data_IF_448694220738
#
_entry.id   IF_448694220738
#
_cell.length_a   1.000
_cell.length_b   1.000
_cell.length_c   1.000
_cell.angle_alpha   90.00
_cell.angle_beta   90.00
_cell.angle_gamma   90.00
#
_symmetry.space_group_name_H-M   'P 1'
#
loop_
_entity.id
_entity.type
_entity.pdbx_description
1 polymer ?
#
# COMPACT_ATOMS: atom_id res chain seq x y z
N UNK A 1 22.34 -7.98 20.57
CA UNK A 1 22.70 -9.30 19.99
C UNK A 1 22.07 -9.42 18.76
N UNK A 2 22.50 -8.67 17.81
CA UNK A 2 22.27 -8.75 16.30
C UNK A 2 23.21 -9.68 15.53
N UNK A 3 23.15 -10.80 14.93
CA UNK A 3 22.90 -11.56 13.69
C UNK A 3 24.54 -11.58 13.55
N UNK A 4 25.30 -12.70 14.25
CA UNK A 4 26.51 -13.45 13.74
C UNK A 4 25.74 -14.27 12.46
N UNK A 5 25.02 -13.82 11.56
CA UNK A 5 24.59 -14.30 10.22
C UNK A 5 25.86 -14.52 9.29
N UNK A 6 27.09 -14.78 9.85
CA UNK A 6 28.42 -15.17 9.02
C UNK A 6 27.92 -16.52 7.97
N UNK A 7 27.34 -15.98 6.46
CA UNK A 7 27.26 -16.84 5.50
C UNK A 7 28.50 -16.98 5.46
N UNK A 8 28.95 -18.74 5.94
CA UNK A 8 30.39 -18.78 5.71
C UNK A 8 30.56 -18.75 4.19
N UNK A 9 31.32 -17.58 3.75
CA UNK A 9 31.74 -17.53 2.43
C UNK A 9 32.08 -18.74 1.37
N UNK A 10 32.75 -19.85 2.03
CA UNK A 10 33.17 -20.75 1.44
C UNK A 10 32.21 -21.68 1.32
N UNK A 11 30.99 -21.85 2.36
CA UNK A 11 30.14 -23.14 2.70
C UNK A 11 30.08 -23.83 0.91
N UNK A 12 29.15 -22.89 -0.08
CA UNK A 12 28.46 -23.13 -1.44
C UNK A 12 29.44 -23.00 -2.76
N UNK A 13 30.71 -22.85 -2.19
CA UNK A 13 32.03 -22.36 -3.11
C UNK A 13 33.01 -23.61 -2.93
N UNK A 14 33.51 -23.36 -4.26
CA UNK A 14 34.60 -24.35 -4.96
C UNK A 14 35.90 -23.69 -3.73
N UNK A 15 36.37 -24.68 -2.92
CA UNK A 15 37.69 -24.38 -2.01
C UNK A 15 38.93 -25.39 -2.11
N UNK A 16 39.88 -24.39 -1.96
CA UNK A 16 41.21 -25.39 -2.20
C UNK A 16 41.13 -26.20 -0.54
N UNK A 17 41.82 -27.51 -0.52
CA UNK A 17 42.25 -28.21 0.56
C UNK A 17 43.61 -28.80 0.52
N UNK A 18 43.65 -28.82 1.71
CA UNK A 18 45.47 -29.35 2.00
C UNK A 18 46.70 -28.27 1.99
N UNK A 19 47.47 -28.31 1.15
CA UNK A 19 48.50 -27.83 1.30
C UNK A 19 47.98 -26.58 0.36
N UNK A 20 47.13 -26.18 -0.41
CA UNK A 20 46.81 -25.27 -1.41
C UNK A 20 46.03 -24.32 -0.74
N UNK A 21 45.07 -24.70 0.51
CA UNK A 21 43.99 -23.68 0.94
C UNK A 21 45.21 -23.04 2.32
N UNK A 22 46.38 -23.71 2.51
CA UNK A 22 47.01 -23.13 3.49
C UNK A 22 47.79 -22.14 2.96
N UNK A 23 48.57 -22.49 1.83
CA UNK A 23 48.83 -21.39 0.80
C UNK A 23 48.38 -20.16 1.14
N UNK A 24 46.99 -20.22 0.18
CA UNK A 24 46.11 -19.36 -0.22
C UNK A 24 45.97 -18.70 0.98
N UNK A 25 45.54 -19.29 1.84
CA UNK A 25 45.25 -18.52 3.48
C UNK A 25 46.09 -17.46 3.65
N UNK A 26 47.39 -18.13 3.52
CA UNK A 26 48.83 -16.63 3.87
C UNK A 26 49.14 -16.00 2.92
N UNK A 27 48.83 -15.37 1.14
CA UNK A 27 48.97 -14.71 0.30
C UNK A 27 47.68 -13.88 -0.07
N UNK A 28 46.36 -14.35 0.24
CA UNK A 28 45.31 -13.59 0.04
C UNK A 28 45.01 -12.60 0.71
N UNK A 29 44.08 -11.64 0.76
CA UNK A 29 44.30 -9.90 1.55
C UNK A 29 43.07 -10.16 2.51
N UNK A 30 42.15 -11.19 1.76
CA UNK A 30 41.35 -11.41 2.99
C UNK A 30 40.85 -13.09 2.72
N UNK A 31 41.30 -14.06 3.90
CA UNK A 31 40.89 -15.60 3.48
C UNK A 31 39.82 -16.13 3.96
N UNK A 32 38.62 -14.60 4.52
CA UNK A 32 37.43 -15.36 4.29
C UNK A 32 36.52 -14.84 3.47
N UNK A 33 37.23 -14.43 2.17
CA UNK A 33 36.53 -14.07 0.74
C UNK A 33 36.08 -15.80 -0.31
N UNK A 34 35.05 -15.90 -0.93
CA UNK A 34 34.99 -17.19 -1.17
C UNK A 34 35.59 -16.72 -2.85
N UNK A 35 35.66 -18.16 -3.88
CA UNK A 35 36.18 -18.16 -4.76
C UNK A 35 35.53 -17.34 -6.19
N UNK A 36 34.08 -17.17 -5.88
CA UNK A 36 32.83 -17.26 -6.71
C UNK A 36 31.94 -18.70 -6.92
N UNK A 37 32.81 -19.44 -7.32
CA UNK A 37 32.51 -20.62 -8.40
C UNK A 37 31.50 -21.51 -7.12
N UNK A 38 30.65 -22.01 -8.11
CA UNK A 38 29.41 -23.06 -7.21
C UNK A 38 29.91 -24.11 -7.16
N UNK A 39 29.66 -25.17 -6.11
CA UNK A 39 29.30 -26.28 -5.89
C UNK A 39 28.44 -26.90 -6.75
N UNK A 40 29.11 -27.69 -7.90
CA UNK A 40 28.06 -28.41 -9.12
C UNK A 40 27.20 -29.91 -8.52
N UNK A 41 27.39 -30.02 -7.56
CA UNK A 41 26.34 -31.42 -6.81
C UNK A 41 25.58 -30.43 -5.87
N UNK A 42 25.32 -29.37 -6.07
CA UNK A 42 24.79 -28.75 -4.89
C UNK A 42 24.28 -27.40 -5.60
N UNK A 43 24.49 -26.76 -6.31
CA UNK A 43 24.01 -25.90 -7.07
C UNK A 43 23.43 -26.39 -8.71
N UNK A 44 22.14 -25.99 -8.93
CA UNK A 44 21.34 -26.50 -9.64
C UNK A 44 21.42 -27.82 -10.01
N UNK A 45 21.54 -28.85 -9.03
CA UNK A 45 21.40 -30.18 -8.81
C UNK A 45 20.58 -30.76 -8.26
N UNK A 46 19.55 -31.86 -8.30
CA UNK A 46 19.41 -32.19 -9.54
C UNK A 46 18.55 -30.76 -10.48
N UNK A 47 19.19 -31.06 -11.75
CA UNK A 47 18.34 -30.32 -13.04
C UNK A 47 16.82 -30.00 -13.07
N UNK A 48 16.32 -28.38 -13.31
CA UNK A 48 15.34 -28.14 -12.98
C UNK A 48 13.74 -29.19 -13.47
N UNK A 49 14.62 -29.83 -14.28
CA UNK A 49 13.57 -31.03 -15.01
C UNK A 49 13.31 -32.03 -14.76
N UNK A 50 14.22 -32.55 -13.93
CA UNK A 50 14.73 -34.06 -13.73
C UNK A 50 14.20 -33.67 -11.61
N UNK A 51 14.12 -32.87 -11.06
CA UNK A 51 13.52 -32.75 -9.93
C UNK A 51 12.12 -34.03 -9.11
N UNK A 52 12.73 -34.79 -8.54
CA UNK A 52 11.94 -36.06 -7.98
C UNK A 52 10.32 -35.15 -6.97
N UNK A 53 10.51 -34.01 -6.79
CA UNK A 53 9.45 -33.64 -5.63
C UNK A 53 8.13 -33.53 -7.05
N UNK A 54 6.98 -33.85 -6.41
CA UNK A 54 5.98 -33.49 -7.15
C UNK A 54 5.48 -32.32 -6.50
N UNK A 55 5.12 -31.61 -7.74
CA UNK A 55 4.04 -30.11 -8.14
C UNK A 55 2.81 -30.31 -7.47
N UNK A 56 2.33 -30.23 -6.19
CA UNK A 56 0.76 -30.17 -5.62
C UNK A 56 0.51 -28.52 -5.89
N UNK A 57 -0.82 -27.94 -6.17
CA UNK A 57 -0.74 -26.58 -6.24
C UNK A 57 -1.47 -26.76 -4.72
N UNK A 58 -0.62 -25.51 -4.54
CA UNK A 58 -1.30 -25.28 -2.78
C UNK A 58 -2.67 -24.68 -2.83
N UNK A 59 -3.13 -25.33 -1.68
CA UNK A 59 -4.40 -25.14 -1.52
C UNK A 59 -5.43 -23.51 -0.83
N UNK A 60 -5.69 -23.01 -0.99
CA UNK A 60 -6.53 -21.71 -1.10
C UNK A 60 -7.93 -21.79 -0.63
N UNK A 61 -8.51 -21.05 0.17
CA UNK A 61 -10.09 -21.01 0.28
C UNK A 61 -10.77 -20.76 -0.33
N UNK A 62 -9.97 -20.38 -1.63
CA UNK A 62 -10.85 -20.60 -2.95
C UNK A 62 -10.79 -21.84 -3.36
N UNK A 63 -10.20 -23.11 -2.77
CA UNK A 63 -10.00 -24.26 -3.79
C UNK A 63 -11.20 -25.17 -2.87
N UNK A 64 -11.81 -24.85 -2.14
CA UNK A 64 -12.78 -25.63 -1.24
C UNK A 64 -14.11 -25.89 -2.31
N UNK A 65 -14.42 -27.70 -2.45
CA UNK A 65 -15.32 -27.55 -3.43
C UNK A 65 -16.76 -27.59 -3.07
N UNK A 66 -16.83 -27.59 -1.30
CA UNK A 66 -18.33 -26.93 -1.01
C UNK A 66 -18.64 -25.67 -0.51
N UNK A 67 -19.85 -25.00 -0.64
CA UNK A 67 -20.07 -23.80 -0.26
C UNK A 67 -19.13 -22.53 -0.81
N UNK A 68 -18.82 -22.67 -2.19
CA UNK A 68 -17.82 -22.20 -2.46
C UNK A 68 -18.25 -21.95 -3.96
N UNK A 69 -19.35 -20.39 -4.11
CA UNK A 69 -19.88 -20.41 -5.22
C UNK A 69 -18.75 -19.30 -5.78
N UNK A 70 -19.04 -18.76 -7.06
CA UNK A 70 -18.17 -18.09 -7.95
C UNK A 70 -18.16 -16.31 -7.84
N UNK A 71 -19.65 -16.42 -7.70
CA UNK A 71 -20.23 -15.13 -7.38
C UNK A 71 -19.85 -14.31 -5.84
N UNK A 72 -19.72 -14.76 -4.87
CA UNK A 72 -19.40 -14.21 -3.77
C UNK A 72 -17.83 -14.09 -3.71
N UNK A 73 -16.93 -14.71 -4.46
CA UNK A 73 -15.19 -14.21 -5.01
C UNK A 73 -14.91 -13.53 -5.95
N UNK A 74 -16.10 -12.78 -7.04
CA UNK A 74 -15.94 -12.45 -8.09
C UNK A 74 -15.39 -11.24 -7.66
N UNK A 75 -14.11 -10.70 -7.35
CA UNK A 75 -13.86 -9.31 -6.70
C UNK A 75 -13.85 -8.68 -8.43
N UNK A 76 -13.89 -8.76 -9.33
CA UNK A 76 -13.54 -8.07 -10.56
C UNK A 76 -14.98 -7.42 -11.07
N UNK A 77 -15.91 -8.37 -10.89
CA UNK A 77 -17.71 -7.11 -10.95
C UNK A 77 -17.80 -6.43 -9.92
N UNK A 78 -17.26 -7.00 -8.93
CA UNK A 78 -17.39 -6.35 -7.47
C UNK A 78 -16.68 -5.13 -7.65
N UNK A 79 -16.38 -3.84 -8.64
CA UNK A 79 -15.12 -2.83 -8.20
C UNK A 79 -16.03 -1.71 -8.13
N UNK A 80 -15.16 -1.20 -7.12
CA UNK A 80 -15.63 0.26 -6.67
C UNK A 80 -15.71 1.29 -8.15
N UNK A 81 -17.48 1.52 -8.26
CA UNK A 81 -17.34 2.96 -9.16
C UNK A 81 -16.59 4.10 -9.27
N UNK A 82 -16.15 4.08 -10.02
CA UNK A 82 -15.68 5.96 -10.42
C UNK A 82 -17.10 6.96 -9.92
N UNK A 83 -17.57 7.90 -8.69
CA UNK A 83 -17.91 8.91 -9.05
C UNK A 83 -17.28 9.92 -9.43
N UNK A 84 -17.90 10.55 -10.55
CA UNK A 84 -17.62 12.28 -10.62
C UNK A 84 -18.60 13.09 -10.62
N UNK A 85 -18.17 14.05 -10.14
CA UNK A 85 -18.86 15.66 -9.76
C UNK A 85 -18.88 16.06 -10.85
N UNK A 86 -19.58 16.77 -11.35
CA UNK A 86 -19.52 17.81 -12.33
C UNK A 86 -20.08 19.49 -11.67
N UNK A 87 -19.75 20.69 -12.04
CA UNK A 87 -19.80 21.86 -11.33
C UNK A 87 -21.20 21.79 -10.87
N UNK A 88 -22.00 21.78 -11.98
CA UNK A 88 -24.09 22.24 -11.67
C UNK A 88 -23.73 21.07 -10.55
N UNK A 89 -23.71 19.95 -10.56
CA UNK A 89 -23.69 18.25 -9.40
C UNK A 89 -23.85 19.18 -8.32
N UNK A 90 -22.20 20.04 -8.09
CA UNK A 90 -22.00 20.08 -6.68
C UNK A 90 -22.39 21.41 -6.38
N UNK A 91 -22.56 22.08 -7.18
CA UNK A 91 -23.40 23.70 -6.69
C UNK A 91 -25.16 23.31 -6.65
N UNK A 92 -25.76 22.37 -6.98
CA UNK A 92 -26.66 22.09 -6.29
C UNK A 92 -26.72 21.16 -4.91
N UNK A 93 -25.75 19.65 -5.04
CA UNK A 93 -25.38 19.78 -3.91
C UNK A 93 -25.37 20.57 -2.37
N UNK A 94 -24.61 21.64 -3.14
CA UNK A 94 -23.88 22.49 -2.08
C UNK A 94 -25.72 22.92 -1.03
N UNK A 95 -26.68 23.54 -1.48
CA UNK A 95 -27.90 24.63 -1.79
C UNK A 95 -28.79 23.51 -1.37
N UNK A 96 -28.70 22.60 -1.45
CA UNK A 96 -29.80 21.39 -1.05
C UNK A 96 -29.22 21.29 0.57
N UNK A 97 -28.10 20.59 0.83
CA UNK A 97 -27.43 20.77 2.17
C UNK A 97 -27.21 21.86 2.86
N UNK A 98 -27.26 22.91 2.59
CA UNK A 98 -27.50 24.88 3.32
C UNK A 98 -28.69 24.74 3.72
N UNK A 99 -29.61 24.15 3.20
CA UNK A 99 -31.47 24.71 3.94
C UNK A 99 -31.04 22.83 5.27
N UNK A 100 -31.66 23.57 6.22
CA UNK A 100 -31.44 22.38 7.15
C UNK A 100 -33.30 21.46 6.60
N UNK A 101 -32.47 20.22 6.34
CA UNK A 101 -33.55 19.36 5.84
C UNK A 101 -34.35 18.86 7.37
N UNK A 102 -35.47 19.97 7.57
CA UNK A 102 -36.53 19.14 7.87
C UNK A 102 -37.28 17.71 7.40
N UNK A 103 -36.82 16.65 7.90
CA UNK A 103 -37.40 15.67 6.86
C UNK A 103 -38.87 15.34 8.26
N UNK A 104 -39.90 16.17 7.92
CA UNK A 104 -41.09 15.87 7.68
C UNK A 104 -41.32 14.43 7.71
N UNK A 105 -41.68 14.24 8.71
CA UNK A 105 -42.63 12.11 9.03
C UNK A 105 -43.56 12.37 8.01
N UNK A 106 -43.05 10.45 6.97
CA UNK A 106 -44.23 10.46 6.12
C UNK A 106 -45.91 10.70 6.34
N UNK A 107 -46.41 11.72 6.50
CA UNK A 107 -47.78 11.34 6.59
C UNK A 107 -48.29 10.97 5.37
N UNK A 108 -49.36 9.95 5.70
CA UNK A 108 -50.07 8.94 4.12
C UNK A 108 -50.87 10.14 4.27
N UNK A 109 -50.41 10.73 2.77
CA UNK A 109 -51.37 11.43 1.73
C UNK A 109 -51.03 11.49 0.53
N UNK A 110 -51.12 10.82 -0.62
CA UNK A 110 -50.70 11.12 -2.21
C UNK A 110 -49.55 10.79 -2.47
N UNK A 111 -49.83 9.91 -3.20
CA UNK A 111 -48.98 8.89 -3.97
C UNK A 111 -48.62 9.40 -5.34
N UNK A 112 -49.20 10.94 -5.68
CA UNK A 112 -49.11 11.66 -6.82
C UNK A 112 -47.96 12.29 -6.39
N UNK A 113 -47.49 12.93 -5.63
CA UNK A 113 -46.34 14.12 -5.35
C UNK A 113 -45.21 13.67 -5.02
N UNK A 114 -44.42 12.55 -4.66
CA UNK A 114 -43.58 11.78 -4.10
C UNK A 114 -42.18 12.23 -4.75
N UNK A 115 -42.35 12.23 -6.28
CA UNK A 115 -41.27 12.53 -6.95
C UNK A 115 -41.26 13.98 -7.53
N UNK A 116 -41.57 14.65 -6.72
CA UNK A 116 -41.50 16.42 -6.74
C UNK A 116 -40.68 16.83 -5.82
N UNK A 117 -40.32 16.22 -5.07
CA UNK A 117 -39.29 16.73 -3.80
C UNK A 117 -37.95 16.36 -4.23
N UNK A 118 -37.35 15.47 -4.91
CA UNK A 118 -36.09 15.23 -5.44
C UNK A 118 -35.81 15.40 -7.36
N UNK A 119 -36.92 15.83 -7.61
CA UNK A 119 -36.54 16.31 -9.36
C UNK A 119 -37.05 17.42 -9.43
N UNK A 120 -37.09 18.65 -9.12
CA UNK A 120 -36.96 19.79 -8.87
C UNK A 120 -35.59 20.19 -9.25
N UNK A 121 -34.81 20.14 -10.40
CA UNK A 121 -34.09 20.33 -10.99
C UNK A 121 -33.37 21.82 -11.11
N UNK A 122 -33.68 22.38 -10.48
CA UNK A 122 -33.08 24.27 -10.10
C UNK A 122 -32.69 24.77 -11.09
N UNK A 123 -32.54 25.64 -11.94
CA UNK A 123 -31.63 26.07 -12.59
C UNK A 123 -30.34 25.76 -12.39
N UNK A 124 -29.23 25.94 -13.44
CA UNK A 124 -28.03 25.15 -12.85
C UNK A 124 -27.62 26.79 -12.86
N UNK A 125 -27.15 27.09 -11.33
CA UNK A 125 -26.42 28.13 -10.11
C UNK A 125 -25.71 27.93 -10.73
N UNK A 126 -24.38 28.86 -11.49
CA UNK A 126 -23.11 28.86 -11.40
C UNK A 126 -22.42 28.59 -10.11
N UNK A 127 -21.61 27.76 -10.13
CA UNK A 127 -20.79 27.33 -8.82
C UNK A 127 -20.46 28.58 -7.69
N UNK A 128 -20.28 29.67 -8.73
CA UNK A 128 -19.75 30.82 -8.00
C UNK A 128 -20.57 31.33 -6.71
N UNK A 129 -21.98 31.95 -7.62
CA UNK A 129 -22.77 32.58 -6.85
C UNK A 129 -23.89 31.23 -6.04
N UNK A 130 -23.69 29.94 -6.13
CA UNK A 130 -24.15 29.07 -4.86
C UNK A 130 -23.23 29.00 -4.24
N UNK A 131 -21.76 29.32 -3.87
CA UNK A 131 -20.55 29.83 -3.05
C UNK A 131 -21.16 30.64 -2.28
N UNK A 132 -21.16 31.72 -3.33
CA UNK A 132 -20.99 33.36 -2.45
C UNK A 132 -22.72 33.36 -1.57
N UNK A 133 -23.62 32.48 -2.09
CA UNK A 133 -24.83 32.82 -1.29
C UNK A 133 -25.00 31.90 0.32
N UNK A 134 -24.00 30.66 -0.22
CA UNK A 134 -23.80 29.91 1.10
C UNK A 134 -22.82 30.81 2.24
N UNK A 135 -21.62 30.96 2.13
CA UNK A 135 -20.75 31.87 2.72
C UNK A 135 -21.50 32.90 3.39
N UNK A 136 -23.05 33.69 2.35
CA UNK A 136 -23.20 35.14 2.88
C UNK A 136 -23.67 34.75 4.33
N UNK A 137 -24.38 33.38 3.97
CA UNK A 137 -25.68 33.18 5.44
C UNK A 137 -24.72 32.02 6.20
N UNK A 138 -23.15 31.16 6.05
CA UNK A 138 -22.98 30.23 6.70
C UNK A 138 -21.56 30.66 6.85
N UNK A 139 -20.80 31.10 7.97
CA UNK A 139 -19.21 31.07 8.03
C UNK A 139 -18.74 29.47 8.32
N UNK A 140 -18.44 29.11 6.85
CA UNK A 140 -17.76 27.65 6.45
C UNK A 140 -16.50 27.68 7.26
N UNK A 141 -15.69 28.33 7.45
CA UNK A 141 -14.29 28.08 8.48
C UNK A 141 -14.52 29.24 9.16
N UNK A 142 -13.53 29.12 10.80
CA UNK A 142 -13.43 29.48 11.39
C UNK A 142 -12.32 29.39 12.42
N UNK A 143 -11.43 29.85 13.19
CA UNK A 143 -10.02 29.18 13.95
C UNK A 143 -10.62 27.83 14.70
N UNK A 144 -11.37 27.79 14.72
CA UNK A 144 -12.19 26.57 15.36
C UNK A 144 -12.91 25.64 14.17
N UNK A 145 -12.94 25.82 12.81
CA UNK A 145 -13.18 25.31 11.85
C UNK A 145 -12.40 25.19 10.63
N UNK A 146 -11.23 24.87 11.05
CA UNK A 146 -9.75 25.00 9.44
C UNK A 146 -10.29 24.23 8.21
N UNK A 147 -10.08 24.43 7.32
CA UNK A 147 -10.42 23.36 6.11
C UNK A 147 -10.24 22.36 6.39
N UNK A 148 -10.16 21.06 5.74
CA UNK A 148 -10.26 19.48 6.05
C UNK A 148 -8.80 19.30 5.31
N UNK A 149 -7.64 18.73 6.36
CA UNK A 149 -6.31 18.12 5.75
C UNK A 149 -6.77 16.83 4.84
N UNK A 150 -6.00 16.91 3.97
CA UNK A 150 -5.58 15.86 3.43
C UNK A 150 -5.79 13.93 4.47
N UNK A 151 -6.58 13.51 4.30
CA UNK A 151 -6.91 12.06 4.81
C UNK A 151 -5.83 11.28 4.28
N UNK A 152 -4.23 10.73 4.84
CA UNK A 152 -3.26 10.18 4.66
C UNK A 152 -3.64 8.83 5.36
N UNK A 153 -3.57 7.71 4.08
CA UNK A 153 -3.92 6.15 5.13
C UNK A 153 -2.77 6.16 6.53
N UNK A 154 -1.45 6.70 6.00
CA UNK A 154 -0.41 6.26 6.39
C UNK A 154 0.20 7.53 7.79
N UNK A 155 0.80 7.35 8.91
CA UNK A 155 1.40 8.20 9.79
C UNK A 155 2.19 9.22 8.87
N UNK A 156 2.33 10.75 9.34
CA UNK A 156 3.71 10.99 8.70
C UNK A 156 4.73 10.21 9.19
N UNK A 157 5.69 10.31 8.69
CA UNK A 157 6.94 9.96 8.63
C UNK A 157 7.72 10.38 9.62
N UNK A 158 8.27 9.66 10.79
CA UNK A 158 8.54 9.99 12.03
C UNK A 158 10.09 9.94 12.06
N UNK A 159 11.41 10.52 11.55
CA UNK A 159 12.44 9.82 11.39
C UNK A 159 13.49 9.60 12.68
N UNK A 160 13.59 8.15 12.96
CA UNK A 160 13.98 7.54 14.36
C UNK A 160 15.71 7.75 13.67
N UNK A 161 16.52 8.34 14.31
CA UNK A 161 18.02 7.79 14.18
C UNK A 161 18.59 6.44 14.57
N UNK A 162 18.78 5.46 13.33
CA UNK A 162 19.41 4.21 13.47
C UNK A 162 20.68 4.18 13.60
N UNK A 163 20.94 3.06 14.35
CA UNK A 163 22.55 3.08 14.40
C UNK A 163 23.72 3.50 13.14
N UNK A 164 24.30 3.98 13.10
CA UNK A 164 25.49 4.76 11.87
C UNK A 164 25.94 3.31 10.99
N UNK A 165 26.31 3.54 10.13
CA UNK A 165 26.41 2.52 8.98
C UNK A 165 28.24 1.64 9.56
N UNK A 166 28.58 0.50 9.61
CA UNK A 166 29.75 0.16 10.49
C UNK A 166 30.80 0.52 9.40
N UNK A 167 31.72 1.91 9.99
CA UNK A 167 32.42 2.48 9.53
C UNK A 167 33.72 2.05 10.74
N UNK A 168 35.04 2.92 10.34
CA UNK A 168 36.10 2.28 11.45
C UNK A 168 35.81 3.95 12.07
N UNK A 169 36.11 3.67 13.51
CA UNK A 169 35.82 4.94 14.70
C UNK A 169 36.64 6.13 14.20
N UNK A 170 37.31 6.12 13.84
CA UNK A 170 38.40 7.75 12.82
C UNK A 170 37.97 7.70 11.37
N UNK A 171 37.06 7.01 11.06
CA UNK A 171 36.92 7.46 9.53
C UNK A 171 35.55 8.68 9.01
N UNK A 172 36.06 9.76 8.10
CA UNK A 172 34.81 10.16 8.11
C UNK A 172 33.81 10.15 7.56
N UNK A 173 32.49 9.69 8.04
CA UNK A 173 31.52 8.64 7.35
C UNK A 173 29.91 9.90 7.23
N UNK A 174 29.96 11.23 6.49
CA UNK A 174 28.83 11.39 6.79
C UNK A 174 27.47 10.76 6.00
N UNK A 175 27.24 9.84 6.62
CA UNK A 175 25.63 9.33 6.12
C UNK A 175 25.68 8.75 7.68
N UNK A 176 23.57 9.26 7.55
CA UNK A 176 23.04 9.49 8.90
C UNK A 176 22.01 7.69 8.52
N UNK A 177 21.70 7.59 9.14
CA UNK A 177 20.64 5.98 8.57
C UNK A 177 19.56 6.89 9.38
N UNK A 178 18.27 6.69 9.00
CA UNK A 178 17.05 6.57 9.49
C UNK A 178 16.07 5.54 9.55
N UNK A 179 15.12 5.25 10.44
CA UNK A 179 14.39 4.45 10.27
C UNK A 179 12.62 4.92 10.92
#
# INVERSE_FOLDING_TARGET
MATKKVADSTLYHLSPKGFWKKFRDAVVVNPEISSGLPLQGVNRFPPPGSRPEKYSTPATKASDVAQNPYWKRDVRRAYPQLSVITQTGLSSLLIEHSTPQAVAAPAEADAADGSKAVSTTREPLELAAAISKITESTKLYSESNLPPTLTLAYPRWQPERAPDAPHPQHAYFPMHLYK
#
